data_IF_808406122156
#
_entry.id   IF_808406122156
#
_cell.length_a   1.000
_cell.length_b   1.000
_cell.length_c   1.000
_cell.angle_alpha   90.00
_cell.angle_beta   90.00
_cell.angle_gamma   90.00
#
_symmetry.space_group_name_H-M   'P 1'
#
loop_
_entity.id
_entity.type
_entity.pdbx_description
1 polymer ?
#
# COMPACT_ATOMS: atom_id res chain seq x y z
N UNK A 1 5.09 -0.26 -1.51
CA UNK A 1 4.29 -1.22 -2.54
C UNK A 1 2.92 -1.41 -1.61
N UNK A 2 1.90 -0.75 -1.68
CA UNK A 2 0.75 -1.25 -1.50
C UNK A 2 -0.54 -2.14 -2.26
N UNK A 3 -1.23 -3.12 -1.13
CA UNK A 3 -1.77 -3.78 -2.50
C UNK A 3 -3.26 -3.30 -2.22
N UNK A 4 -3.83 -2.79 -3.49
CA UNK A 4 -5.23 -1.84 -3.48
C UNK A 4 -6.40 -2.70 -2.97
N UNK A 5 -6.44 -3.91 -3.55
CA UNK A 5 -7.64 -4.85 -2.50
C UNK A 5 -7.52 -4.48 -1.29
N UNK A 6 -6.38 -4.94 -0.45
CA UNK A 6 -6.27 -4.91 0.92
C UNK A 6 -7.16 -3.30 1.42
N UNK A 7 -6.08 -1.92 0.87
CA UNK A 7 -6.72 -0.61 0.74
C UNK A 7 -8.47 -1.30 0.61
N UNK A 8 -8.67 -1.03 -0.64
CA UNK A 8 -10.35 -0.72 -0.68
C UNK A 8 -11.14 -1.53 0.52
N UNK A 9 -10.36 -3.06 1.31
CA UNK A 9 -11.59 -3.33 2.60
C UNK A 9 -11.22 -2.86 3.77
N UNK A 10 -9.59 -2.01 3.63
CA UNK A 10 -9.49 -1.17 5.05
C UNK A 10 -10.00 0.06 4.71
N UNK A 11 -10.60 0.56 4.17
CA UNK A 11 -11.03 2.28 3.88
C UNK A 11 -12.33 2.07 3.61
N UNK A 12 -12.93 1.31 2.94
CA UNK A 12 -14.09 1.58 2.60
C UNK A 12 -14.93 -0.01 3.34
N UNK A 13 -14.81 -0.26 4.04
CA UNK A 13 -15.66 -2.04 4.47
C UNK A 13 -16.95 -1.79 4.31
N UNK A 14 -17.58 -0.67 4.13
CA UNK A 14 -19.52 -1.21 3.63
C UNK A 14 -19.50 -0.32 2.23
N UNK A 15 -18.13 -0.26 1.29
CA UNK A 15 -18.58 -0.16 -0.18
C UNK A 15 -19.16 0.92 -0.74
N UNK A 16 -19.43 1.78 0.69
CA UNK A 16 -19.87 3.40 0.22
C UNK A 16 -18.93 4.19 -0.65
N UNK A 17 -18.02 4.38 -0.78
CA UNK A 17 -17.07 4.74 -1.56
C UNK A 17 -17.05 4.24 -2.83
N UNK A 18 -17.25 3.23 -3.22
CA UNK A 18 -17.39 2.14 -4.71
C UNK A 18 -18.10 2.38 -4.86
N UNK A 19 -19.63 2.69 -4.06
CA UNK A 19 -21.12 2.43 -4.44
C UNK A 19 -21.17 4.39 -5.65
N UNK A 20 -20.78 4.96 -4.53
CA UNK A 20 -21.18 6.41 -5.41
C UNK A 20 -19.95 6.98 -6.34
N UNK A 21 -18.73 6.61 -6.49
CA UNK A 21 -18.00 6.86 -8.23
C UNK A 21 -17.79 5.62 -8.38
N UNK A 22 -17.93 4.80 -8.44
CA UNK A 22 -18.33 3.66 -9.75
C UNK A 22 -19.86 3.07 -9.47
N UNK A 23 -20.91 3.94 -10.32
CA UNK A 23 -21.99 3.47 -10.02
C UNK A 23 -22.54 2.44 -11.00
N UNK A 24 -21.99 1.84 -11.81
CA UNK A 24 -22.03 0.56 -12.72
C UNK A 24 -21.68 -0.76 -11.49
N UNK A 25 -20.94 -0.31 -10.01
CA UNK A 25 -21.07 -1.80 -9.48
C UNK A 25 -21.90 -1.41 -7.76
N UNK A 26 -22.69 -0.67 -7.99
CA UNK A 26 -23.91 0.37 -6.95
C UNK A 26 -24.31 -1.07 -6.89
N UNK A 27 -25.02 -2.14 -7.82
CA UNK A 27 -25.94 -3.00 -6.85
C UNK A 27 -25.18 -4.77 -6.51
N UNK A 28 -24.13 -4.64 -6.74
CA UNK A 28 -23.06 -5.60 -6.99
C UNK A 28 -23.11 -5.84 -4.99
N UNK A 29 -23.52 -6.92 -4.27
CA UNK A 29 -23.25 -7.49 -3.46
C UNK A 29 -22.04 -7.29 -2.54
N UNK A 30 -21.88 -6.93 -1.30
CA UNK A 30 -20.55 -6.13 -0.70
C UNK A 30 -19.42 -7.28 -1.00
N UNK A 31 -19.44 -8.64 -0.85
CA UNK A 31 -18.73 -9.35 -0.86
C UNK A 31 -18.26 -10.14 -2.32
N UNK A 32 -18.80 -8.82 -3.25
CA UNK A 32 -17.70 -8.80 -4.72
C UNK A 32 -17.89 -7.48 -4.73
N UNK A 33 -17.99 -6.76 -4.02
CA UNK A 33 -17.83 -4.81 -4.97
C UNK A 33 -16.39 -4.63 -4.84
N UNK A 34 -15.47 -5.19 -3.73
CA UNK A 34 -14.07 -5.17 -4.23
C UNK A 34 -13.59 -5.73 -4.90
N UNK A 35 -13.89 -7.09 -5.33
CA UNK A 35 -13.16 -7.83 -5.99
C UNK A 35 -14.41 -8.68 -7.24
N UNK A 36 -14.68 -7.62 -8.02
CA UNK A 36 -15.70 -7.88 -8.57
C UNK A 36 -15.63 -8.85 -9.74
N UNK A 37 -14.16 -9.17 -10.46
CA UNK A 37 -13.93 -9.96 -11.05
C UNK A 37 -13.88 -11.59 -10.68
N UNK A 38 -13.41 -11.77 -9.31
CA UNK A 38 -13.70 -13.24 -8.88
C UNK A 38 -15.43 -14.11 -8.87
N UNK A 39 -16.02 -12.98 -8.74
CA UNK A 39 -17.40 -14.05 -9.63
C UNK A 39 -17.56 -14.95 -10.49
N UNK A 40 -18.07 -16.20 -9.69
CA UNK A 40 -17.76 -17.01 -11.16
C UNK A 40 -18.63 -17.44 -12.14
N UNK A 41 -18.73 -17.38 -13.15
CA UNK A 41 -19.31 -17.43 -14.65
C UNK A 41 -20.95 -17.79 -14.15
N UNK A 42 -20.93 -18.37 -12.98
CA UNK A 42 -22.60 -18.89 -13.20
C UNK A 42 -23.43 -17.37 -12.57
N UNK A 43 -22.76 -16.68 -11.19
CA UNK A 43 -22.89 -15.57 -10.92
C UNK A 43 -23.02 -14.29 -12.15
N UNK A 44 -22.35 -14.68 -12.93
CA UNK A 44 -22.41 -13.66 -14.08
C UNK A 44 -22.99 -13.63 -14.65
N UNK A 45 -24.08 -14.43 -15.23
CA UNK A 45 -25.04 -15.05 -15.81
C UNK A 45 -26.44 -14.79 -14.97
N UNK A 46 -26.58 -14.73 -14.03
CA UNK A 46 -27.69 -14.67 -12.74
C UNK A 46 -27.60 -13.54 -12.15
N UNK A 47 -26.22 -12.50 -12.43
CA UNK A 47 -26.74 -11.12 -11.86
C UNK A 47 -26.34 -10.23 -13.40
N UNK A 48 -26.94 -8.90 -13.56
CA UNK A 48 -26.25 -8.50 -14.24
C UNK A 48 -25.03 -7.88 -13.94
N UNK A 49 -24.16 -8.57 -14.12
CA UNK A 49 -22.52 -8.14 -14.23
C UNK A 49 -22.51 -7.37 -14.40
N UNK A 50 -21.69 -6.09 -14.07
CA UNK A 50 -21.17 -4.71 -15.09
C UNK A 50 -19.74 -5.80 -15.49
N UNK A 51 -18.96 -6.44 -14.90
CA UNK A 51 -17.70 -7.00 -15.02
C UNK A 51 -17.54 -7.97 -16.90
N UNK A 52 -16.28 -7.17 -17.44
CA UNK A 52 -16.52 -7.26 -19.04
C UNK A 52 -17.02 -6.58 -19.81
N UNK A 53 -18.16 -5.71 -19.38
CA UNK A 53 -18.83 -4.70 -19.74
C UNK A 53 -18.94 -3.03 -19.98
N UNK A 54 -19.07 -2.77 -18.49
CA UNK A 54 -19.08 -1.76 -17.65
C UNK A 54 -18.00 -1.25 -16.89
N UNK A 55 -17.58 -2.44 -16.82
CA UNK A 55 -16.19 -2.69 -15.23
C UNK A 55 -14.98 -3.93 -16.24
N UNK A 56 -13.86 -3.24 -16.27
CA UNK A 56 -13.26 -3.88 -16.65
C UNK A 56 -12.28 -4.97 -15.74
N UNK A 57 -11.50 -6.08 -16.81
CA UNK A 57 -10.79 -6.82 -15.81
C UNK A 57 -9.73 -6.48 -15.04
N UNK A 58 -9.05 -6.57 -14.16
CA UNK A 58 -7.86 -6.54 -13.95
C UNK A 58 -6.66 -6.46 -14.80
N UNK A 59 -5.97 -5.42 -14.89
CA UNK A 59 -4.94 -5.23 -16.02
C UNK A 59 -3.90 -6.19 -15.64
N UNK A 60 -3.13 -6.08 -14.10
CA UNK A 60 -2.29 -7.25 -13.76
C UNK A 60 -2.44 -7.53 -12.63
N UNK A 61 -2.02 -8.54 -12.13
CA UNK A 61 -2.44 -9.59 -10.54
C UNK A 61 -1.66 -8.67 -9.81
N UNK A 62 -1.97 -8.48 -8.84
CA UNK A 62 -1.04 -7.34 -7.96
C UNK A 62 0.16 -8.03 -7.46
N UNK A 63 -0.09 -8.81 -6.91
CA UNK A 63 1.03 -10.03 -6.28
C UNK A 63 2.05 -9.97 -7.46
N UNK A 64 2.09 -10.30 -9.00
CA UNK A 64 3.07 -10.63 -9.47
C UNK A 64 3.68 -9.09 -9.83
N UNK A 65 2.76 -7.98 -10.13
CA UNK A 65 3.31 -6.75 -10.47
C UNK A 65 4.13 -6.70 -9.05
N UNK A 66 3.36 -6.88 -7.88
CA UNK A 66 4.41 -6.14 -6.93
C UNK A 66 6.03 -6.91 -6.74
N UNK A 67 6.12 -8.07 -7.11
CA UNK A 67 7.34 -8.99 -7.05
C UNK A 67 8.20 -8.81 -8.16
N UNK A 68 7.49 -8.19 -9.77
CA UNK A 68 8.76 -8.13 -10.38
C UNK A 68 8.74 -5.98 -10.29
N UNK A 69 8.10 -5.59 -9.74
CA UNK A 69 8.51 -3.89 -9.43
C UNK A 69 9.82 -4.37 -8.34
N UNK A 70 9.24 -4.89 -6.83
CA UNK A 70 10.28 -5.08 -5.97
C UNK A 70 11.85 -5.71 -6.60
N UNK A 71 12.12 -6.45 -7.71
CA UNK A 71 12.86 -6.99 -8.11
C UNK A 71 13.84 -6.32 -8.87
N UNK A 72 12.74 -5.32 -9.53
CA UNK A 72 13.78 -4.10 -10.49
C UNK A 72 14.07 -3.05 -9.49
N UNK A 73 13.29 -2.55 -8.64
CA UNK A 73 13.85 -1.71 -7.36
C UNK A 73 15.49 -1.98 -7.07
N UNK A 74 15.52 -3.36 -6.78
CA UNK A 74 16.66 -4.51 -5.96
C UNK A 74 17.71 -3.98 -7.20
N UNK A 75 17.70 -4.43 -8.58
CA UNK A 75 18.46 -4.31 -9.44
C UNK A 75 18.93 -3.08 -9.55
N UNK A 76 17.77 -1.86 -9.82
CA UNK A 76 18.45 -0.40 -9.96
C UNK A 76 19.34 -0.38 -8.81
N UNK A 77 19.38 -0.32 -7.74
CA UNK A 77 20.63 -0.56 -6.40
C UNK A 77 21.34 -1.08 -6.65
N UNK A 78 21.83 -2.01 -7.42
CA UNK A 78 23.18 -2.61 -7.50
C UNK A 78 23.39 -2.04 -8.65
N UNK A 79 23.22 -1.13 -9.57
CA UNK A 79 23.94 -0.25 -10.35
C UNK A 79 25.38 0.08 -9.39
N UNK A 80 26.62 -0.02 -10.30
CA UNK A 80 27.63 0.81 -9.83
C UNK A 80 27.32 2.38 -9.63
N UNK A 81 28.26 2.92 -8.60
CA UNK A 81 28.15 4.09 -8.58
C UNK A 81 26.70 4.58 -7.67
N UNK A 82 25.79 3.96 -7.55
CA UNK A 82 24.27 4.00 -6.90
C UNK A 82 24.31 4.26 -5.37
N UNK A 83 25.28 3.78 -4.86
CA UNK A 83 25.54 4.20 -3.56
C UNK A 83 26.14 5.77 -2.99
N UNK A 84 26.93 5.72 -4.14
CA UNK A 84 27.85 7.58 -4.19
C UNK A 84 26.62 8.35 -4.26
N UNK A 85 25.88 8.27 -5.75
CA UNK A 85 24.84 9.23 -6.06
C UNK A 85 23.71 9.43 -4.91
N UNK A 86 23.28 7.98 -4.26
CA UNK A 86 22.77 8.06 -3.27
C UNK A 86 23.11 8.96 -1.97
N UNK A 87 24.25 8.38 -1.67
CA UNK A 87 25.00 9.73 -0.51
C UNK A 87 24.98 11.18 -1.40
N UNK A 88 25.15 11.50 -2.11
CA UNK A 88 25.27 12.98 -2.63
C UNK A 88 23.58 13.46 -2.34
N UNK A 89 22.73 12.66 -2.68
CA UNK A 89 20.99 13.16 -2.48
C UNK A 89 20.92 13.31 -1.42
N UNK A 90 21.24 12.34 -0.59
CA UNK A 90 21.38 12.60 1.09
C UNK A 90 21.51 13.79 1.57
N UNK A 91 23.31 14.08 1.36
CA UNK A 91 23.62 15.28 1.93
C UNK A 91 23.15 16.27 1.59
N UNK A 92 22.27 16.14 0.25
CA UNK A 92 21.92 17.70 -0.45
C UNK A 92 20.46 18.13 0.03
N UNK A 93 19.57 16.73 0.21
CA UNK A 93 18.62 16.81 0.60
C UNK A 93 17.77 16.42 2.40
N UNK A 94 18.65 15.77 2.86
CA UNK A 94 18.78 15.45 4.34
C UNK A 94 18.42 16.77 5.19
N UNK A 95 17.37 17.40 4.83
CA UNK A 95 17.10 18.87 5.71
C UNK A 95 16.90 18.40 6.92
N UNK A 96 16.91 17.46 7.54
CA UNK A 96 17.47 16.89 9.07
C UNK A 96 18.08 16.08 9.42
N UNK A 97 19.84 16.45 9.42
CA UNK A 97 21.00 16.51 9.72
C UNK A 97 20.98 17.00 11.13
N UNK A 98 19.67 16.75 11.84
CA UNK A 98 19.87 17.08 13.21
C UNK A 98 20.64 16.10 14.10
N UNK A 99 21.64 16.37 14.65
CA UNK A 99 22.61 15.19 15.48
C UNK A 99 21.74 14.52 16.08
N UNK A 100 22.22 13.26 16.25
CA UNK A 100 21.41 12.81 17.45
C UNK A 100 22.25 13.00 18.46
N UNK A 101 21.75 14.33 19.86
CA UNK A 101 22.01 14.23 20.71
C UNK A 101 21.58 13.32 21.56
N UNK A 102 22.94 12.50 21.89
CA UNK A 102 22.87 11.44 23.17
C UNK A 102 22.66 12.28 24.41
N UNK A 103 21.14 12.11 24.74
CA UNK A 103 20.81 12.23 26.47
C UNK A 103 21.50 11.50 27.52
N UNK A 104 22.19 12.53 28.00
CA UNK A 104 23.34 11.82 28.98
C UNK A 104 22.11 11.12 29.81
N UNK A 105 22.63 10.24 30.71
CA UNK A 105 21.75 9.26 31.26
C UNK A 105 21.56 10.37 32.80
N UNK A 106 20.16 10.67 33.30
CA UNK A 106 20.12 10.74 34.43
C UNK A 106 20.97 10.19 35.80
N UNK A 107 21.28 10.66 36.21
CA UNK A 107 22.27 10.20 37.77
C UNK A 107 21.13 9.57 38.36
N UNK A 108 21.11 8.49 38.59
CA UNK A 108 19.82 7.79 39.70
C UNK A 108 20.02 8.34 40.94
N UNK A 109 19.46 9.29 41.30
CA UNK A 109 19.52 10.16 42.66
C UNK A 109 18.14 9.36 43.44
N UNK A 110 17.49 8.42 42.71
CA UNK A 110 16.14 7.68 43.62
C UNK A 110 16.82 7.17 45.05
N UNK A 111 18.06 6.98 45.30
CA UNK A 111 18.29 6.46 46.41
C UNK A 111 18.77 7.64 47.16
N UNK A 112 18.52 8.81 46.96
CA UNK A 112 18.83 9.54 47.98
C UNK A 112 17.15 9.99 49.10
N UNK A 113 16.75 9.72 48.56
CA UNK A 113 14.92 9.33 49.04
C UNK A 113 14.99 8.93 50.01
N UNK A 114 15.69 7.99 50.74
CA UNK A 114 15.50 7.18 51.76
C UNK A 114 16.83 7.27 53.01
N UNK A 115 16.66 8.47 53.07
CA UNK A 115 18.01 8.86 54.13
C UNK A 115 17.17 9.25 55.63
#
# INVERSE_FOLDING_TARGET
>A
MYNPVKQSYDQDPEGKFIRKWVPELADLSLQWLHEPWKMSSDLKHHLACPVGKHYSFPLVINETAMKQARARMTDARKVDGFADIARQVYARLGSRNRPFRRRAKPENRQLSLFR
#
